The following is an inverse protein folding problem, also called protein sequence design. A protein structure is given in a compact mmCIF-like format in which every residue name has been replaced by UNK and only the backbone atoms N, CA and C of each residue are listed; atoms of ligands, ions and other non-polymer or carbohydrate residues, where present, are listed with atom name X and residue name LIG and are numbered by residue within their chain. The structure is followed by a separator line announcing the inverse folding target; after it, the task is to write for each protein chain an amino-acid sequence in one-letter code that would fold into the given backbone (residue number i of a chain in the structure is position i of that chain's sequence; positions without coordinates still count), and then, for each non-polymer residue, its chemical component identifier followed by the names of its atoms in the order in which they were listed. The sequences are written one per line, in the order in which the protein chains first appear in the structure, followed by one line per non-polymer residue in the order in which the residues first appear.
data_IF_554149113463
#
_entry.id   IF_554149113463
#
_cell.length_a   1.000
_cell.length_b   1.000
_cell.length_c   1.000
_cell.angle_alpha   90.00
_cell.angle_beta   90.00
_cell.angle_gamma   90.00
#
_symmetry.space_group_name_H-M   'P 1'
#
loop_
_entity.id
_entity.type
_entity.pdbx_description
1 polymer ?
#
# COMPACT_ATOMS: atom_id res chain seq x y z
N UNK A 1 -50.93 2.86 -40.65
CA UNK A 1 -51.20 3.40 -38.69
C UNK A 1 -49.24 3.78 -38.76
N UNK A 2 -49.44 4.58 -38.29
CA UNK A 2 -48.05 5.24 -37.40
C UNK A 2 -48.25 4.51 -36.45
N UNK A 3 -47.46 3.83 -35.92
CA UNK A 3 -46.80 3.59 -34.57
C UNK A 3 -45.41 4.83 -34.21
N UNK A 4 -46.20 5.40 -33.25
CA UNK A 4 -45.20 6.25 -32.79
C UNK A 4 -44.02 5.27 -31.50
N UNK A 5 -42.52 5.56 -32.74
CA UNK A 5 -41.39 5.12 -31.57
C UNK A 5 -41.14 6.11 -31.08
N UNK A 6 -41.74 6.59 -29.73
CA UNK A 6 -41.22 8.01 -29.27
C UNK A 6 -41.26 6.72 -27.45
N UNK A 7 -39.42 6.54 -28.03
CA UNK A 7 -38.60 6.55 -26.79
C UNK A 7 -38.83 7.57 -25.58
N UNK A 8 -39.52 7.40 -24.67
CA UNK A 8 -39.06 8.54 -23.43
C UNK A 8 -38.18 8.89 -23.25
N UNK A 9 -37.75 10.04 -23.67
CA UNK A 9 -35.77 10.61 -23.09
C UNK A 9 -35.94 10.38 -21.53
N UNK A 10 -35.63 9.07 -20.58
CA UNK A 10 -35.19 9.04 -19.40
C UNK A 10 -34.15 10.13 -19.28
N UNK A 11 -34.20 11.18 -18.71
CA UNK A 11 -33.53 12.35 -18.34
C UNK A 11 -32.21 11.32 -17.51
N UNK A 12 -31.33 11.94 -17.88
CA UNK A 12 -30.10 11.00 -17.00
C UNK A 12 -30.44 11.99 -15.71
N UNK A 13 -30.48 10.44 -14.41
CA UNK A 13 -30.71 10.70 -13.05
C UNK A 13 -29.85 12.23 -12.75
N UNK A 14 -30.05 13.03 -11.89
CA UNK A 14 -29.72 14.10 -11.46
C UNK A 14 -28.14 13.21 -10.75
N UNK A 15 -27.04 14.00 -11.17
CA UNK A 15 -25.70 13.85 -10.61
C UNK A 15 -26.06 14.57 -9.39
N UNK A 16 -26.24 13.01 -8.38
CA UNK A 16 -25.69 14.07 -7.12
C UNK A 16 -24.79 14.39 -7.08
N UNK A 17 -25.12 15.81 -6.41
CA UNK A 17 -24.04 16.33 -5.80
C UNK A 17 -23.21 15.74 -4.84
N UNK A 18 -21.76 15.45 -5.29
CA UNK A 18 -20.95 14.81 -3.98
C UNK A 18 -20.67 15.73 -2.60
N UNK A 19 -21.15 14.84 -1.61
CA UNK A 19 -21.24 15.08 -0.33
C UNK A 19 -20.57 16.36 0.76
N UNK A 20 -21.53 17.56 0.94
CA UNK A 20 -20.22 18.68 1.49
C UNK A 20 -19.05 17.94 2.27
N UNK A 21 -17.96 18.49 1.62
CA UNK A 21 -16.53 17.71 2.26
C UNK A 21 -16.59 18.30 3.55
N UNK A 22 -16.72 17.31 4.88
CA UNK A 22 -16.82 17.68 6.57
C UNK A 22 -15.01 18.37 6.71
N UNK A 23 -14.96 19.44 7.18
CA UNK A 23 -14.23 20.32 7.15
C UNK A 23 -14.20 19.70 8.55
N UNK A 24 -12.44 19.66 8.57
CA UNK A 24 -11.47 18.69 9.84
C UNK A 24 -10.01 18.71 9.30
N UNK A 25 -9.36 18.04 9.88
CA UNK A 25 -8.08 17.96 9.68
C UNK A 25 -7.36 16.99 8.24
N UNK A 26 -8.19 17.06 7.22
CA UNK A 26 -8.79 16.06 6.38
C UNK A 26 -8.61 14.77 6.35
N UNK A 27 -8.22 14.13 7.47
CA UNK A 27 -8.28 12.45 8.13
C UNK A 27 -9.40 11.73 7.80
N UNK A 28 -10.86 12.54 7.79
CA UNK A 28 -11.80 12.27 7.74
C UNK A 28 -12.46 11.79 6.39
N UNK A 29 -11.53 12.88 5.32
CA UNK A 29 -11.86 12.85 4.05
C UNK A 29 -11.45 11.76 3.20
N UNK A 30 -11.92 11.15 2.14
CA UNK A 30 -11.45 9.96 1.29
C UNK A 30 -10.33 10.42 0.89
N UNK A 31 -9.77 11.56 0.48
CA UNK A 31 -8.42 12.25 0.11
C UNK A 31 -7.51 12.10 1.27
N UNK A 32 -7.60 12.13 2.50
CA UNK A 32 -6.67 12.27 3.92
C UNK A 32 -6.72 10.55 4.00
N UNK A 33 -7.64 9.72 3.65
CA UNK A 33 -7.62 8.73 4.43
C UNK A 33 -6.58 7.97 2.83
N UNK A 34 -7.05 7.87 1.73
CA UNK A 34 -5.83 7.49 0.60
C UNK A 34 -4.46 8.32 0.83
N UNK A 35 -4.29 9.63 1.08
CA UNK A 35 -2.97 10.15 1.60
C UNK A 35 -2.15 9.46 2.96
N UNK A 36 -3.05 9.07 3.87
CA UNK A 36 -2.55 8.79 5.03
C UNK A 36 -2.12 7.39 4.73
N UNK A 37 -2.93 6.56 4.16
CA UNK A 37 -2.71 4.95 3.45
C UNK A 37 -1.04 5.27 3.09
N UNK A 38 -0.54 5.49 1.98
CA UNK A 38 0.56 5.70 1.77
C UNK A 38 2.01 6.24 2.34
N UNK A 39 1.05 7.53 3.09
CA UNK A 39 1.90 7.76 4.30
C UNK A 39 2.69 6.94 5.07
N UNK A 40 1.37 5.75 5.82
CA UNK A 40 1.77 4.96 6.71
C UNK A 40 2.58 3.52 6.15
N UNK A 41 2.10 3.05 4.57
CA UNK A 41 3.12 2.98 3.85
C UNK A 41 4.36 3.19 3.59
N UNK A 42 5.27 3.88 3.71
CA UNK A 42 6.11 5.01 3.51
C UNK A 42 7.11 4.97 4.47
N UNK A 43 6.43 5.28 5.92
CA UNK A 43 6.85 5.10 7.60
C UNK A 43 7.19 3.95 7.63
N UNK A 44 6.70 3.07 7.17
CA UNK A 44 6.51 1.97 7.68
C UNK A 44 7.86 0.80 6.93
N UNK A 45 8.20 1.28 5.60
CA UNK A 45 9.51 0.68 5.05
C UNK A 45 10.89 1.70 4.98
N UNK A 46 10.31 3.30 5.08
CA UNK A 46 11.29 3.77 5.91
C UNK A 46 11.99 3.48 7.33
N UNK A 47 11.27 3.05 8.29
CA UNK A 47 11.38 2.50 9.59
C UNK A 47 11.60 1.07 9.62
N UNK A 48 11.99 0.56 8.88
CA UNK A 48 12.46 -0.99 8.70
C UNK A 48 14.32 -0.51 7.78
N UNK A 49 14.03 0.21 7.47
CA UNK A 49 15.78 0.54 6.29
C UNK A 49 16.54 1.03 7.44
N UNK A 50 15.29 2.07 8.28
CA UNK A 50 16.58 2.74 9.48
C UNK A 50 16.48 1.92 10.86
N UNK A 51 15.73 0.59 10.97
CA UNK A 51 15.58 0.07 12.39
C UNK A 51 15.52 -1.52 11.98
N UNK A 52 16.85 -1.85 11.43
CA UNK A 52 16.49 -3.09 10.34
C UNK A 52 16.76 -4.53 11.91
N UNK A 53 17.19 -4.27 13.01
CA UNK A 53 17.45 -4.88 14.09
C UNK A 53 16.44 -5.08 15.22
N UNK A 54 15.81 -6.10 15.95
CA UNK A 54 15.35 -6.24 17.38
C UNK A 54 16.49 -4.96 18.53
N UNK A 55 15.52 -4.60 19.27
CA UNK A 55 14.51 -4.36 19.51
C UNK A 55 13.28 -3.08 18.33
N UNK A 56 14.53 -2.04 17.75
CA UNK A 56 13.39 -0.98 17.43
C UNK A 56 13.04 -1.65 15.64
N UNK A 57 13.04 -2.55 15.23
CA UNK A 57 12.42 -3.19 14.17
C UNK A 57 10.85 -3.40 14.86
N UNK A 58 10.85 -3.98 15.61
CA UNK A 58 9.33 -3.76 16.04
C UNK A 58 8.48 -2.24 16.13
N UNK A 59 9.18 -1.55 15.90
CA UNK A 59 8.30 0.10 15.80
C UNK A 59 8.25 -0.06 14.34
N UNK A 60 9.13 -0.49 13.04
CA UNK A 60 8.58 -0.55 11.79
C UNK A 60 7.28 -1.60 11.59
N UNK A 61 7.45 -2.37 11.83
CA UNK A 61 6.35 -3.84 12.45
C UNK A 61 5.43 -2.87 12.79
N UNK A 62 4.98 -2.51 14.02
CA UNK A 62 3.70 -1.96 14.70
C UNK A 62 3.27 -0.68 13.81
N UNK A 63 4.21 0.06 12.86
CA UNK A 63 3.57 0.68 11.80
C UNK A 63 3.36 0.22 10.70
N UNK A 64 3.85 -1.08 10.72
CA UNK A 64 3.28 -1.69 9.21
C UNK A 64 1.56 -2.12 9.21
N UNK A 65 1.37 -3.20 10.31
CA UNK A 65 0.06 -3.95 11.34
C UNK A 65 -0.68 -2.31 11.20
N UNK A 66 -0.37 -1.63 11.55
CA UNK A 66 -1.64 -0.43 11.83
C UNK A 66 -1.67 0.22 10.06
N UNK A 67 -0.89 0.36 9.43
CA UNK A 67 -1.17 0.72 8.30
C UNK A 67 -2.03 0.06 7.54
N UNK A 68 -2.12 -1.38 7.44
CA UNK A 68 -2.59 -2.67 7.22
C UNK A 68 -3.81 -2.15 7.91
N UNK A 69 -4.23 -2.31 9.20
CA UNK A 69 -5.77 -2.46 9.78
C UNK A 69 -6.33 -1.41 8.95
N UNK A 70 -5.71 -0.06 8.55
CA UNK A 70 -5.95 1.31 8.45
C UNK A 70 -6.44 0.96 6.86
N UNK A 71 -5.67 0.62 6.44
CA UNK A 71 -5.97 0.34 5.01
C UNK A 71 -7.11 -0.83 4.56
N UNK A 72 -7.18 -1.81 5.33
CA UNK A 72 -7.95 -2.82 5.27
C UNK A 72 -9.51 -2.24 5.91
N UNK A 73 -9.64 -1.71 6.43
CA UNK A 73 -11.01 -0.98 7.25
C UNK A 73 -11.64 -0.02 6.46
N UNK A 74 -11.02 0.53 5.42
CA UNK A 74 -11.45 1.51 4.59
C UNK A 74 -11.14 1.11 2.99
N UNK A 75 -11.29 0.32 2.89
CA UNK A 75 -11.49 -0.40 1.18
C UNK A 75 -12.99 -0.47 1.07
N UNK A 76 -13.99 -0.79 2.07
CA UNK A 76 -15.48 -0.56 1.68
C UNK A 76 -16.01 0.38 1.49
N UNK A 77 -15.77 1.14 2.18
CA UNK A 77 -16.17 2.66 2.50
C UNK A 77 -16.46 3.95 1.70
N UNK A 78 -15.16 3.59 0.80
CA UNK A 78 -13.85 5.13 0.03
C UNK A 78 -14.67 4.84 -1.28
N UNK A 79 -14.64 6.52 -1.92
CA UNK A 79 -14.93 6.77 -3.32
C UNK A 79 -14.17 5.79 -4.34
N UNK A 80 -14.74 5.32 -5.21
CA UNK A 80 -13.77 4.46 -6.59
C UNK A 80 -12.55 4.87 -6.60
N UNK A 81 -12.15 6.16 -6.85
CA UNK A 81 -10.92 6.04 -6.91
C UNK A 81 -9.93 5.94 -5.37
N UNK A 82 -10.35 6.40 -4.58
CA UNK A 82 -9.66 5.94 -3.07
C UNK A 82 -9.86 4.64 -2.89
N UNK A 83 -10.35 3.82 -2.86
CA UNK A 83 -10.63 2.59 -3.06
C UNK A 83 -9.28 2.16 -3.56
N UNK A 84 -8.76 2.41 -4.88
CA UNK A 84 -7.50 1.80 -5.60
C UNK A 84 -6.35 2.19 -5.03
N UNK A 85 -6.45 3.49 -3.72
CA UNK A 85 -4.96 3.53 -3.35
C UNK A 85 -5.10 2.83 -2.08
N UNK A 86 -6.50 2.13 -1.62
CA UNK A 86 -5.96 1.33 -0.50
C UNK A 86 -5.97 0.12 -0.92
N UNK A 87 -6.57 -0.84 -1.75
CA UNK A 87 -5.87 -1.69 -2.73
C UNK A 87 -4.68 -1.84 -2.91
N UNK A 88 -4.17 -0.62 -3.30
CA UNK A 88 -2.63 -0.11 -3.94
C UNK A 88 -1.75 -0.65 -2.79
N UNK A 89 -1.93 0.32 -1.54
CA UNK A 89 -1.12 0.23 -0.39
C UNK A 89 -1.35 -0.67 0.25
N UNK A 90 -2.40 -1.93 0.67
CA UNK A 90 -2.54 -2.82 1.10
C UNK A 90 -1.72 -3.98 0.42
N UNK A 91 -1.64 -4.04 -1.18
CA UNK A 91 -1.05 -5.23 -1.74
C UNK A 91 0.78 -4.72 -1.37
N UNK A 92 1.07 -3.53 -1.69
CA UNK A 92 2.35 -2.86 -1.23
C UNK A 92 3.00 -3.47 0.00
N UNK A 93 1.87 -3.15 1.36
CA UNK A 93 2.18 -4.13 2.52
C UNK A 93 2.48 -5.22 2.87
N UNK A 94 1.46 -5.71 2.56
CA UNK A 94 1.77 -7.21 2.07
C UNK A 94 2.58 -7.87 1.63
N UNK A 95 2.53 -7.66 -0.07
CA UNK A 95 3.92 -8.50 -0.32
C UNK A 95 5.21 -8.03 -0.03
N UNK A 96 5.32 -6.17 0.24
CA UNK A 96 6.85 -6.21 0.97
C UNK A 96 7.01 -7.12 2.27
N UNK A 97 6.14 -6.55 3.04
CA UNK A 97 6.41 -7.01 3.96
C UNK A 97 6.49 -9.10 3.97
N UNK A 98 5.98 -9.61 3.21
CA UNK A 98 6.18 -11.07 3.05
C UNK A 98 7.44 -11.04 2.80
N UNK A 99 7.94 -10.60 2.01
CA UNK A 99 9.43 -10.75 1.44
C UNK A 99 10.23 -10.39 2.25
N UNK A 100 10.15 -9.60 3.34
CA UNK A 100 11.30 -9.38 4.05
C UNK A 100 11.12 -10.43 5.26
N UNK A 101 9.83 -10.71 5.42
CA UNK A 101 9.71 -11.71 6.90
C UNK A 101 10.41 -13.60 6.48
N UNK A 102 10.21 -13.28 4.84
CA UNK A 102 10.72 -14.83 4.20
C UNK A 102 12.29 -14.67 3.91
N UNK A 103 12.43 -13.67 4.17
CA UNK A 103 13.98 -13.12 4.04
C UNK A 103 14.91 -13.75 5.17
N UNK A 104 14.14 -12.89 6.26
CA UNK A 104 14.43 -12.86 7.56
C UNK A 104 14.42 -14.49 8.50
N UNK A 105 13.37 -15.40 7.54
CA UNK A 105 13.23 -16.51 8.01
C UNK A 105 14.53 -17.18 7.71
N UNK A 106 14.90 -16.87 6.21
CA UNK A 106 15.95 -17.60 5.60
C UNK A 106 17.20 -17.17 6.04
N UNK A 107 17.95 -15.76 6.74
CA UNK A 107 18.35 -15.81 7.60
C UNK A 107 18.96 -16.82 8.94
N UNK A 108 17.58 -16.88 9.50
CA UNK A 108 17.48 -17.52 10.71
C UNK A 108 18.04 -18.71 10.47
N UNK A 109 17.51 -19.61 9.42
CA UNK A 109 17.57 -20.91 9.04
C UNK A 109 19.33 -21.29 8.95
N UNK A 110 19.87 -20.52 8.03
CA UNK A 110 21.12 -20.53 7.97
C UNK A 110 22.33 -19.98 8.72
N UNK A 111 22.13 -19.27 9.91
CA UNK A 111 22.43 -18.98 10.86
C UNK A 111 22.43 -19.83 12.17
N UNK A 112 22.70 -20.74 11.77
CA UNK A 112 23.19 -21.97 13.01
C UNK A 112 24.87 -22.62 12.48
N UNK A 113 25.10 -23.05 13.76
CA UNK A 113 26.67 -23.50 13.81
C UNK A 113 26.81 -24.59 12.93
N UNK A 114 25.95 -25.31 12.50
CA UNK A 114 26.10 -26.12 11.32
C UNK A 114 26.24 -25.91 9.68
N UNK A 115 25.93 -24.58 9.95
CA UNK A 115 26.09 -24.15 8.12
C UNK A 115 27.78 -23.92 7.94
N UNK A 116 27.99 -24.19 6.58
CA UNK A 116 29.38 -23.33 5.94
C UNK A 116 29.23 -22.12 6.05
N UNK A 117 30.46 -21.39 6.18
CA UNK A 117 30.77 -19.76 6.14
C UNK A 117 30.42 -19.55 4.68
N UNK A 118 30.60 -20.10 3.77
CA UNK A 118 30.51 -19.71 2.20
C UNK A 118 28.93 -19.67 1.91
N UNK A 119 28.10 -20.95 2.44
CA UNK A 119 26.44 -20.57 2.41
C UNK A 119 26.08 -19.60 3.40
N UNK A 120 26.71 -19.23 4.57
CA UNK A 120 25.82 -17.88 5.35
C UNK A 120 26.24 -17.16 4.79
N UNK A 121 27.36 -16.51 3.86
CA UNK A 121 27.30 -15.21 3.97
C UNK A 121 27.03 -14.63 2.02
N UNK A 122 26.68 -15.67 1.71
CA UNK A 122 26.11 -16.29 0.29
C UNK A 122 24.86 -15.61 0.47
N UNK A 123 24.03 -16.21 1.73
CA UNK A 123 22.50 -15.99 2.09
C UNK A 123 22.45 -14.54 2.21
N UNK A 124 23.46 -14.05 3.23
CA UNK A 124 23.61 -12.72 3.89
C UNK A 124 23.73 -11.74 2.65
N UNK A 125 24.20 -11.99 1.79
CA UNK A 125 24.40 -10.72 0.60
C UNK A 125 23.37 -11.05 0.00
N UNK A 126 22.22 -12.55 -0.67
CA UNK A 126 21.21 -12.28 -1.09
C UNK A 126 20.27 -11.84 -0.52
N UNK A 127 20.02 -11.97 0.54
CA UNK A 127 18.69 -11.70 1.55
C UNK A 127 18.96 -9.83 1.38
N UNK A 128 20.06 -9.10 1.35
CA UNK A 128 20.51 -7.80 1.65
C UNK A 128 19.87 -7.30 0.50
N UNK A 129 20.50 -7.51 -1.00
CA UNK A 129 20.40 -7.08 -1.98
C UNK A 129 18.88 -7.65 -2.57
N UNK A 130 18.01 -8.09 -1.69
CA UNK A 130 16.33 -8.52 -2.22
C UNK A 130 16.00 -7.57 -1.07
N UNK A 131 16.12 -7.65 -0.42
CA UNK A 131 15.54 -7.14 0.72
C UNK A 131 15.54 -5.34 0.08
N UNK A 132 16.93 -5.27 -0.11
CA UNK A 132 16.76 -3.45 -0.73
C UNK A 132 15.88 -3.54 -1.70
N UNK A 133 16.31 -3.97 -2.04
CA UNK A 133 15.22 -3.91 -3.80
C UNK A 133 14.05 -3.91 -3.55
N UNK A 134 13.19 -4.55 -2.40
CA UNK A 134 11.89 -4.62 -2.37
C UNK A 134 11.47 -3.53 -1.42
N UNK A 135 12.41 -2.90 -0.32
CA UNK A 135 12.22 -1.44 0.00
C UNK A 135 11.84 -0.46 -1.09
N UNK A 136 13.06 -0.49 -2.41
CA UNK A 136 12.98 0.72 -3.08
C UNK A 136 12.05 0.31 -3.94
N UNK A 137 11.33 -0.72 -4.24
CA UNK A 137 9.98 -0.98 -4.79
C UNK A 137 8.82 -0.39 -4.12
N UNK A 138 8.76 -1.46 -2.88
CA UNK A 138 7.74 -0.73 -2.10
C UNK A 138 7.81 1.22 -1.82
N UNK A 139 8.82 1.73 -1.73
CA UNK A 139 8.91 3.30 -1.36
C UNK A 139 8.57 3.86 -2.71
N UNK A 140 8.98 3.87 -4.14
CA UNK A 140 8.75 4.01 -5.69
C UNK A 140 7.25 4.27 -5.84
N UNK A 141 6.74 3.16 -5.32
CA UNK A 141 5.55 2.52 -5.83
C UNK A 141 4.60 3.43 -4.99
N UNK A 142 4.64 3.41 -3.19
CA UNK A 142 4.08 3.98 -2.84
C UNK A 142 4.34 5.76 -2.91
N UNK A 143 5.22 6.33 -3.23
CA UNK A 143 5.59 8.00 -3.33
C UNK A 143 4.52 7.98 -4.71
N UNK A 144 4.68 7.09 -5.74
CA UNK A 144 3.89 7.79 -6.93
C UNK A 144 2.52 7.87 -6.34
N UNK A 145 2.05 6.72 -5.81
CA UNK A 145 0.81 6.73 -5.31
C UNK A 145 0.00 7.65 -4.38
N UNK A 146 1.17 8.28 -3.53
CA UNK A 146 0.77 8.91 -2.37
C UNK A 146 0.51 10.62 -3.49
N UNK A 147 1.21 10.87 -4.63
CA UNK A 147 1.20 12.10 -5.35
C UNK A 147 -0.29 11.83 -5.92
N UNK A 148 -0.42 10.71 -6.37
CA UNK A 148 -1.92 10.82 -7.27
C UNK A 148 -2.50 11.01 -6.12
N UNK A 149 -2.94 10.53 -4.58
CA UNK A 149 -3.82 10.23 -3.73
C UNK A 149 -3.87 11.88 -3.93
N UNK A 150 -2.81 13.15 -3.65
CA UNK A 150 -2.76 14.37 -3.31
C UNK A 150 -3.60 15.03 -4.48
N UNK A 151 -3.47 14.45 -5.72
CA UNK A 151 -4.06 14.82 -7.04
C UNK A 151 -5.29 14.42 -6.99
N UNK A 152 -6.00 13.46 -6.33
CA UNK A 152 -7.59 13.06 -6.34
C UNK A 152 -7.14 12.46 -8.20
N UNK A 153 -6.33 11.14 -8.05
CA UNK A 153 -6.16 11.00 -9.13
C UNK A 153 -6.34 9.18 -9.11
N UNK A 154 -7.34 8.03 -9.55
CA UNK A 154 -6.94 7.29 -9.07
C UNK A 154 -5.44 6.40 -9.40
N UNK A 155 -4.99 5.35 -8.51
CA UNK A 155 -4.06 4.55 -9.23
C UNK A 155 -4.45 3.88 -10.44
N UNK A 156 -4.07 3.69 -11.57
CA UNK A 156 -4.28 2.76 -12.77
C UNK A 156 -4.04 1.61 -12.66
N UNK A 157 -3.26 0.50 -11.86
CA UNK A 157 -3.27 -0.83 -11.81
C UNK A 157 -2.87 -1.01 -9.92
N UNK A 158 -4.02 -0.85 -9.09
CA UNK A 158 -3.68 -0.89 -7.86
C UNK A 158 -3.76 -2.57 -7.27
N UNK A 159 -3.56 -3.39 -8.64
CA UNK A 159 -3.49 -5.06 -8.31
C UNK A 159 -2.61 -5.37 -8.88
N UNK A 160 -1.57 -5.00 -9.69
CA UNK A 160 -0.19 -5.04 -10.12
C UNK A 160 0.71 -5.35 -9.63
N UNK A 161 1.90 -5.54 -9.69
CA UNK A 161 3.14 -5.44 -8.89
C UNK A 161 3.73 -3.84 -9.42
N UNK A 162 3.22 -2.94 -10.64
CA UNK A 162 3.41 -1.67 -10.93
C UNK A 162 2.48 -0.87 -10.29
N UNK A 163 2.76 0.73 -10.69
CA UNK A 163 1.78 1.53 -10.29
C UNK A 163 0.30 1.84 -11.37
#
# INVERSE_FOLDING_TARGET
MSHDNVTPFRRPPPKRAPAPQQEGWGFKTHRGKAVLAHFLTIAAFVLSLLFPAPPMSFVALAVAVAGFLFVYSNRGAAMPWANTHHEHALRTLVIGYSILTLLSLLGMLVNTPLSLEQVRNGVAQFAFWVGLATMLWALLRALIALVLAVLRRPVWNPRGWLV
#
